data_IF_889844085769
#
_entry.id   IF_889844085769
#
_cell.length_a   1.000
_cell.length_b   1.000
_cell.length_c   1.000
_cell.angle_alpha   90.00
_cell.angle_beta   90.00
_cell.angle_gamma   90.00
#
_symmetry.space_group_name_H-M   'P 1'
#
loop_
_entity.id
_entity.type
_entity.pdbx_description
1 polymer ?
#
# COMPACT_ATOMS: atom_id res chain seq x y z
N UNK A 1 -71.72 -11.59 60.00
CA UNK A 1 -70.10 -12.09 59.70
C UNK A 1 -69.86 -13.06 59.75
N UNK A 2 -69.34 -13.68 58.38
CA UNK A 2 -68.15 -14.72 57.89
C UNK A 2 -67.28 -14.60 57.22
N UNK A 3 -66.40 -14.44 56.60
CA UNK A 3 -64.78 -15.94 57.52
C UNK A 3 -65.18 -17.08 56.00
N UNK A 4 -64.47 -17.04 55.88
CA UNK A 4 -64.13 -18.34 54.97
C UNK A 4 -63.12 -18.69 53.51
N UNK A 5 -61.87 -18.30 53.98
CA UNK A 5 -61.08 -18.61 52.77
C UNK A 5 -60.69 -20.15 52.33
N UNK A 6 -61.25 -20.67 51.24
CA UNK A 6 -61.28 -22.01 50.92
C UNK A 6 -60.00 -22.30 50.60
N UNK A 7 -59.62 -23.20 51.03
CA UNK A 7 -57.75 -23.42 50.85
C UNK A 7 -58.09 -24.91 49.42
N UNK A 8 -57.52 -24.11 48.44
CA UNK A 8 -57.59 -24.88 47.22
C UNK A 8 -56.02 -25.76 47.23
N UNK A 9 -56.82 -27.11 47.32
CA UNK A 9 -55.25 -28.38 47.29
C UNK A 9 -55.24 -28.99 46.02
N UNK A 10 -54.45 -28.55 45.24
CA UNK A 10 -53.86 -29.33 43.72
C UNK A 10 -53.48 -30.06 44.04
N UNK A 11 -53.58 -31.63 43.79
CA UNK A 11 -52.45 -32.97 43.00
C UNK A 11 -51.75 -32.34 41.92
N UNK A 12 -50.71 -32.50 42.09
CA UNK A 12 -49.92 -32.45 40.34
C UNK A 12 -50.12 -33.93 40.23
N UNK A 13 -50.74 -34.02 38.98
CA UNK A 13 -50.93 -35.45 38.04
C UNK A 13 -49.58 -36.13 37.91
N UNK A 14 -49.38 -37.64 37.88
CA UNK A 14 -48.19 -37.73 38.08
C UNK A 14 -47.62 -37.52 36.29
N UNK A 15 -45.95 -37.40 36.19
CA UNK A 15 -45.21 -36.48 34.61
C UNK A 15 -44.92 -38.11 34.20
N UNK A 16 -45.73 -38.26 33.17
CA UNK A 16 -45.19 -39.48 31.88
C UNK A 16 -43.56 -38.55 31.64
N UNK A 17 -43.06 -38.80 31.71
CA UNK A 17 -41.55 -38.88 30.58
C UNK A 17 -41.99 -39.24 29.25
N UNK A 18 -42.39 -37.70 28.18
CA UNK A 18 -42.02 -37.72 27.06
C UNK A 18 -40.78 -37.84 26.45
N UNK A 19 -40.81 -38.84 25.80
CA UNK A 19 -39.18 -39.09 25.31
C UNK A 19 -39.46 -37.99 23.61
N UNK A 20 -38.47 -37.12 24.20
CA UNK A 20 -38.37 -36.03 23.17
C UNK A 20 -37.75 -36.64 21.88
N UNK A 21 -38.10 -37.40 21.15
CA UNK A 21 -37.13 -37.60 20.36
C UNK A 21 -36.24 -36.43 19.60
N UNK A 22 -34.91 -36.85 19.74
CA UNK A 22 -33.87 -36.15 19.16
C UNK A 22 -34.33 -35.32 17.96
N UNK A 23 -34.21 -33.88 17.97
CA UNK A 23 -34.34 -33.47 16.94
C UNK A 23 -33.34 -33.45 15.72
N UNK A 24 -33.51 -33.99 14.70
CA UNK A 24 -32.21 -33.93 13.99
C UNK A 24 -31.75 -32.66 13.57
N UNK A 25 -30.39 -32.18 13.48
CA UNK A 25 -30.37 -30.67 13.07
C UNK A 25 -30.46 -30.23 12.23
N UNK A 26 -30.66 -29.54 11.52
CA UNK A 26 -31.37 -29.08 10.33
C UNK A 26 -29.95 -29.27 9.57
N UNK A 27 -30.30 -29.95 8.21
CA UNK A 27 -28.97 -29.69 7.36
C UNK A 27 -28.29 -28.60 7.24
N UNK A 28 -26.76 -28.35 7.59
CA UNK A 28 -25.94 -27.47 7.36
C UNK A 28 -26.16 -26.41 6.57
N UNK A 29 -26.27 -25.04 6.35
CA UNK A 29 -26.88 -24.79 5.45
C UNK A 29 -25.99 -24.29 4.33
N UNK A 30 -25.18 -24.27 2.89
CA UNK A 30 -24.45 -24.78 2.11
C UNK A 30 -23.66 -22.75 2.45
N UNK A 31 -22.37 -23.25 3.15
CA UNK A 31 -21.31 -22.51 2.72
C UNK A 31 -21.61 -21.01 3.16
N UNK A 32 -21.35 -20.82 4.61
CA UNK A 32 -21.29 -19.58 4.70
C UNK A 32 -20.15 -18.95 4.69
N UNK A 33 -19.38 -18.77 3.83
CA UNK A 33 -17.86 -18.23 3.46
C UNK A 33 -17.15 -18.26 4.91
N UNK A 34 -15.82 -19.04 5.13
CA UNK A 34 -15.13 -18.82 6.12
C UNK A 34 -15.02 -17.49 6.71
N UNK A 35 -15.70 -17.29 8.27
CA UNK A 35 -15.05 -15.71 8.84
C UNK A 35 -13.85 -15.44 8.76
N UNK A 36 -13.26 -14.70 8.37
CA UNK A 36 -12.07 -13.94 8.04
C UNK A 36 -11.21 -14.05 9.47
N UNK A 37 -10.36 -14.69 9.38
CA UNK A 37 -9.79 -15.04 11.22
C UNK A 37 -8.74 -13.87 11.12
N UNK A 38 -8.58 -13.15 12.13
CA UNK A 38 -7.25 -12.52 12.57
C UNK A 38 -5.97 -13.60 12.75
N UNK A 39 -4.68 -13.29 11.86
CA UNK A 39 -4.04 -14.32 12.25
C UNK A 39 -3.15 -12.97 13.65
N UNK A 40 -2.63 -14.10 14.36
CA UNK A 40 -2.28 -13.66 16.04
C UNK A 40 -0.42 -13.82 15.66
N UNK A 41 0.06 -12.39 16.49
CA UNK A 41 1.75 -12.58 16.06
C UNK A 41 1.78 -12.70 17.34
N UNK A 42 3.08 -13.25 18.13
CA UNK A 42 3.89 -13.70 19.56
C UNK A 42 4.82 -12.91 19.13
N UNK A 43 4.97 -11.85 19.65
CA UNK A 43 6.29 -11.47 19.74
C UNK A 43 7.24 -11.42 20.97
N UNK A 44 8.35 -10.97 21.15
CA UNK A 44 9.15 -10.63 22.86
C UNK A 44 8.45 -9.02 23.35
N UNK A 45 7.77 -9.03 22.69
CA UNK A 45 6.92 -7.34 23.00
C UNK A 45 5.48 -7.90 23.12
N UNK A 46 4.96 -8.95 23.30
CA UNK A 46 3.50 -9.44 23.83
C UNK A 46 2.83 -10.00 22.38
N UNK A 47 1.74 -10.02 22.46
CA UNK A 47 1.21 -10.41 21.30
C UNK A 47 -0.15 -9.69 20.50
N UNK A 48 0.22 -9.20 19.39
CA UNK A 48 -0.70 -8.35 18.35
C UNK A 48 -1.82 -9.31 17.45
N UNK A 49 -2.52 -8.83 17.03
CA UNK A 49 -3.59 -9.49 15.77
C UNK A 49 -3.67 -8.14 14.85
N UNK A 50 -4.14 -9.06 13.80
CA UNK A 50 -4.68 -8.12 12.48
C UNK A 50 -5.20 -8.99 11.22
N UNK A 51 -6.12 -8.75 10.61
CA UNK A 51 -6.47 -9.45 9.15
C UNK A 51 -5.46 -9.37 8.35
N UNK A 52 -4.36 -9.63 7.74
CA UNK A 52 -3.26 -9.53 7.34
C UNK A 52 -3.74 -9.91 5.75
N UNK A 53 -5.49 -10.39 5.46
CA UNK A 53 -5.60 -10.41 4.49
C UNK A 53 -6.08 -8.83 3.82
N UNK A 54 -5.87 -8.31 4.30
CA UNK A 54 -6.59 -6.67 4.24
C UNK A 54 -5.37 -5.84 3.72
N UNK A 55 -3.87 -6.13 4.17
CA UNK A 55 -2.65 -5.86 3.91
C UNK A 55 -2.25 -5.91 2.62
N UNK A 56 -1.72 -5.24 2.03
CA UNK A 56 -1.04 -5.33 0.58
C UNK A 56 0.14 -4.67 0.36
N UNK A 57 1.36 -4.82 -0.52
CA UNK A 57 2.05 -4.03 -0.89
C UNK A 57 1.76 -2.89 -1.91
N UNK A 58 2.02 -1.72 -1.41
CA UNK A 58 1.72 -0.38 -2.51
C UNK A 58 2.38 -0.62 -3.44
N UNK A 59 3.51 -0.13 -2.83
CA UNK A 59 4.86 0.54 -3.79
C UNK A 59 5.77 -0.53 -2.99
N UNK A 60 7.05 -0.51 -3.89
CA UNK A 60 8.24 -1.35 -3.77
C UNK A 60 8.90 -0.83 -1.94
N UNK A 61 9.04 -1.75 -1.35
CA UNK A 61 9.56 -1.71 0.50
C UNK A 61 10.90 -2.37 -0.02
N UNK A 62 11.72 -1.29 0.00
CA UNK A 62 13.18 -1.01 -0.42
C UNK A 62 13.98 -0.80 0.84
N UNK A 63 15.50 -1.42 0.53
CA UNK A 63 16.86 -0.18 1.01
C UNK A 63 18.06 -0.23 0.19
N UNK A 64 18.47 0.60 -0.50
CA UNK A 64 19.60 1.22 -1.58
C UNK A 64 20.10 2.42 -0.80
N UNK A 65 21.37 1.64 -1.58
CA UNK A 65 22.52 2.58 -0.97
C UNK A 65 23.44 2.80 -2.52
N UNK A 66 23.83 4.35 -2.92
CA UNK A 66 24.34 4.36 -3.62
C UNK A 66 25.90 5.29 -3.52
N UNK A 67 26.76 5.83 -4.25
CA UNK A 67 27.77 6.70 -4.15
C UNK A 67 27.51 8.07 -4.22
N UNK A 68 28.41 8.94 -3.63
CA UNK A 68 28.71 10.28 -3.80
C UNK A 68 27.32 11.16 -2.91
N UNK A 69 26.52 11.93 -4.18
CA UNK A 69 25.45 12.64 -2.97
C UNK A 69 24.10 11.61 -3.10
N UNK A 70 23.84 10.33 -3.65
CA UNK A 70 23.25 9.30 -3.56
C UNK A 70 22.88 9.28 -2.46
N UNK A 71 23.66 8.57 -1.44
CA UNK A 71 23.47 8.15 0.05
C UNK A 71 22.76 7.13 -0.25
N UNK A 72 22.59 6.25 1.04
CA UNK A 72 20.80 6.00 1.39
C UNK A 72 19.51 6.38 1.36
N UNK A 73 18.55 5.35 0.58
CA UNK A 73 17.32 5.65 0.20
C UNK A 73 16.52 4.07 0.73
N UNK A 74 15.56 4.57 1.63
CA UNK A 74 14.66 3.37 2.24
C UNK A 74 13.14 3.70 1.71
N UNK A 75 12.47 2.74 1.71
CA UNK A 75 11.09 2.97 1.50
C UNK A 75 10.42 1.39 1.99
N UNK A 76 8.91 2.50 2.91
CA UNK A 76 7.78 1.14 3.56
C UNK A 76 7.10 1.90 2.95
N UNK A 77 5.80 0.96 2.11
CA UNK A 77 5.07 1.08 1.77
C UNK A 77 4.02 -0.17 1.47
N UNK A 78 2.26 -0.06 2.25
CA UNK A 78 1.86 -0.92 2.26
C UNK A 78 -0.08 -0.34 1.79
N UNK A 79 -1.16 -0.89 1.51
CA UNK A 79 -2.05 -0.16 1.40
C UNK A 79 -3.13 -1.23 2.60
N UNK A 80 -4.15 -0.67 2.77
CA UNK A 80 -5.14 -1.48 3.98
C UNK A 80 -6.26 -1.19 3.37
N UNK A 81 -6.69 -2.29 2.67
CA UNK A 81 -8.43 -2.25 2.29
C UNK A 81 -9.15 -1.90 3.80
N UNK A 82 -10.31 -0.76 3.34
CA UNK A 82 -11.18 -0.36 4.09
C UNK A 82 -12.59 -1.15 3.40
N UNK A 83 -12.75 -1.02 2.72
CA UNK A 83 -14.38 -1.04 2.17
C UNK A 83 -13.89 -2.20 1.05
N UNK A 84 -15.28 -3.33 0.80
CA UNK A 84 -14.90 -3.94 -0.68
C UNK A 84 -14.11 -5.21 -0.49
N UNK A 85 -13.75 -6.18 -1.74
CA UNK A 85 -12.85 -6.47 -2.16
C UNK A 85 -12.20 -6.96 -3.37
N UNK A 86 -10.88 -7.30 -3.33
CA UNK A 86 -9.53 -7.75 -4.63
C UNK A 86 -10.57 -7.40 -5.70
N UNK A 87 -11.13 -8.67 -6.04
CA UNK A 87 -12.11 -8.67 -7.64
C UNK A 87 -13.25 -7.84 -7.55
N UNK A 88 -13.18 -6.73 -6.83
CA UNK A 88 -14.75 -5.81 -6.81
C UNK A 88 -13.71 -4.14 -6.66
N UNK A 89 -14.69 -3.50 -6.79
CA UNK A 89 -14.24 -2.23 -6.29
C UNK A 89 -14.40 -1.98 -4.72
N UNK A 90 -12.76 -1.19 -4.45
CA UNK A 90 -12.32 -1.38 -3.60
C UNK A 90 -11.70 -0.28 -2.90
N UNK A 91 -12.22 0.34 -1.31
CA UNK A 91 -11.90 1.35 -0.81
C UNK A 91 -10.63 0.99 0.28
N UNK A 92 -9.20 1.97 0.06
CA UNK A 92 -8.28 1.38 0.49
C UNK A 92 -7.68 2.88 1.26
N UNK A 93 -7.12 2.54 2.55
CA UNK A 93 -5.89 3.87 2.77
C UNK A 93 -4.60 3.35 2.40
N UNK A 94 -3.85 3.89 1.69
CA UNK A 94 -2.25 3.51 1.44
C UNK A 94 -1.69 4.77 2.69
N UNK A 95 -0.04 4.25 2.28
CA UNK A 95 0.78 4.80 3.50
C UNK A 95 2.32 4.36 2.64
N UNK A 96 2.55 5.68 1.87
CA UNK A 96 4.49 5.23 2.02
C UNK A 96 4.99 6.34 2.48
N UNK A 97 6.59 5.87 3.11
CA UNK A 97 7.29 6.35 3.65
C UNK A 97 8.74 6.11 2.81
N UNK A 98 8.90 7.73 2.67
CA UNK A 98 10.23 7.47 2.20
C UNK A 98 11.46 8.27 2.92
N UNK A 99 12.73 7.27 2.93
CA UNK A 99 14.20 8.58 3.90
C UNK A 99 15.51 8.49 3.25
N UNK A 100 15.34 9.66 3.13
CA UNK A 100 16.80 9.66 2.72
C UNK A 100 17.90 9.96 4.05
N UNK A 101 19.17 9.36 3.34
CA UNK A 101 20.28 9.08 4.52
C UNK A 101 21.23 9.01 4.62
N UNK A 102 22.20 9.88 5.08
CA UNK A 102 23.41 10.32 4.51
C UNK A 102 24.24 10.12 5.35
N UNK A 103 24.58 8.41 5.08
CA UNK A 103 25.55 7.51 6.09
C UNK A 103 26.81 8.22 5.84
N UNK A 104 27.41 8.38 4.45
CA UNK A 104 28.46 9.65 4.51
C UNK A 104 29.24 10.83 5.16
N UNK A 105 28.13 11.17 5.77
CA UNK A 105 28.31 12.46 6.76
C UNK A 105 28.74 11.95 8.11
N UNK A 106 29.32 12.36 8.73
CA UNK A 106 29.64 12.56 10.07
C UNK A 106 28.66 12.60 10.69
N UNK A 107 28.54 12.11 12.04
CA UNK A 107 26.92 11.64 12.68
C UNK A 107 25.57 10.44 11.65
N UNK A 108 26.07 10.48 10.34
CA UNK A 108 25.13 10.16 9.47
C UNK A 108 23.68 10.02 9.31
N UNK A 109 23.54 11.81 9.48
CA UNK A 109 22.23 12.21 9.13
C UNK A 109 20.94 11.92 8.78
N UNK A 110 19.74 11.67 8.92
CA UNK A 110 19.16 11.66 7.89
C UNK A 110 18.52 13.07 7.82
N UNK A 111 18.58 13.20 6.14
CA UNK A 111 18.38 14.28 5.41
C UNK A 111 17.18 15.10 5.33
N UNK A 112 16.23 14.35 4.66
CA UNK A 112 14.71 14.49 4.52
C UNK A 112 13.99 13.34 4.76
N UNK A 113 12.60 13.20 5.02
CA UNK A 113 11.94 11.85 4.68
C UNK A 113 10.56 12.86 4.20
N UNK A 114 9.73 11.97 3.71
CA UNK A 114 7.92 11.89 2.97
C UNK A 114 7.24 11.35 3.48
N UNK A 115 6.16 11.74 3.73
CA UNK A 115 5.34 11.11 4.40
C UNK A 115 3.69 11.08 3.12
N UNK A 116 3.68 10.14 2.73
CA UNK A 116 2.75 9.92 1.77
C UNK A 116 1.75 9.22 1.71
N UNK A 117 0.51 9.60 2.69
CA UNK A 117 -0.65 8.68 2.77
C UNK A 117 -1.70 9.14 1.71
N UNK A 118 -2.43 8.17 1.36
CA UNK A 118 -3.46 8.11 0.38
C UNK A 118 -4.61 7.09 0.87
N UNK A 119 -6.11 8.25 0.33
CA UNK A 119 -7.23 7.69 0.26
C UNK A 119 -7.70 7.51 -0.99
N UNK A 120 -8.17 6.05 -1.26
CA UNK A 120 -8.29 6.29 -2.87
C UNK A 120 -9.29 4.34 -2.94
N UNK A 121 -10.24 4.86 -4.35
CA UNK A 121 -11.18 4.07 -4.82
C UNK A 121 -10.32 3.19 -5.74
N UNK A 122 -10.74 2.07 -6.12
CA UNK A 122 -10.15 0.93 -7.16
C UNK A 122 -11.13 0.59 -7.39
N UNK A 123 -11.41 0.75 -8.89
CA UNK A 123 -12.40 -0.26 -9.53
C UNK A 123 -11.71 -0.94 -10.23
N UNK A 124 -11.82 -2.53 -10.61
CA UNK A 124 -11.84 -3.46 -11.83
C UNK A 124 -12.51 -3.14 -12.95
N UNK A 125 -12.17 -3.25 -13.97
CA UNK A 125 -13.00 -2.87 -15.43
C UNK A 125 -12.18 -4.35 -16.05
N UNK A 126 -13.13 -5.12 -16.31
CA UNK A 126 -12.68 -6.56 -16.61
C UNK A 126 -11.23 -7.13 -16.00
N UNK A 127 -10.56 -8.12 -16.80
CA UNK A 127 -9.53 -8.80 -15.69
C UNK A 127 -8.22 -8.06 -15.46
N UNK A 128 -7.91 -7.25 -16.84
CA UNK A 128 -6.53 -6.75 -16.89
C UNK A 128 -6.50 -4.97 -16.95
N UNK A 129 -7.88 -4.38 -16.39
CA UNK A 129 -7.48 -2.68 -16.39
C UNK A 129 -8.52 -2.50 -14.86
N UNK A 130 -7.95 -1.76 -14.06
CA UNK A 130 -8.33 -1.13 -12.83
C UNK A 130 -8.27 0.38 -12.91
N UNK A 131 -9.20 1.04 -12.88
CA UNK A 131 -9.06 2.10 -12.67
C UNK A 131 -9.66 3.06 -11.43
N UNK A 132 -8.70 3.98 -11.15
CA UNK A 132 -9.04 4.33 -10.04
C UNK A 132 -8.73 5.92 -9.56
N UNK A 133 -9.28 6.75 -8.34
CA UNK A 133 -8.61 8.03 -7.79
C UNK A 133 -9.22 8.01 -6.33
N UNK A 134 -8.38 9.42 -6.16
CA UNK A 134 -8.42 9.16 -4.56
C UNK A 134 -7.59 10.70 -4.45
N UNK A 135 -7.52 10.60 -2.79
CA UNK A 135 -6.64 11.64 -2.38
C UNK A 135 -5.51 11.50 -2.05
N UNK A 136 -4.65 12.13 -2.34
CA UNK A 136 -3.05 11.93 -1.73
C UNK A 136 -2.18 13.26 -1.10
N UNK A 137 -1.64 13.25 -0.36
CA UNK A 137 -0.55 14.15 0.69
C UNK A 137 0.62 13.50 0.65
N UNK A 138 1.50 14.34 0.42
CA UNK A 138 2.64 14.29 0.69
C UNK A 138 3.70 15.67 1.55
N UNK A 139 4.54 14.99 2.53
CA UNK A 139 4.70 15.82 3.41
C UNK A 139 6.17 15.83 3.90
N UNK A 140 6.94 16.61 3.92
CA UNK A 140 8.65 16.22 4.71
C UNK A 140 8.44 16.24 6.24
N UNK A 141 7.08 16.49 6.82
CA UNK A 141 7.24 16.78 8.07
C UNK A 141 7.74 17.79 8.88
N UNK A 142 8.36 18.84 8.03
CA UNK A 142 8.93 20.08 8.35
C UNK A 142 7.85 20.65 9.50
N UNK A 143 8.90 21.94 9.91
CA UNK A 143 8.36 22.35 10.69
C UNK A 143 7.88 24.38 10.13
N UNK A 144 7.36 25.24 10.67
CA UNK A 144 7.23 26.57 10.22
C UNK A 144 8.14 27.02 9.77
N UNK A 145 9.34 26.67 9.44
CA UNK A 145 10.63 26.87 7.79
C UNK A 145 11.08 26.68 7.38
N UNK A 146 10.58 24.94 7.27
CA UNK A 146 11.09 24.27 6.12
C UNK A 146 9.82 23.22 6.15
N UNK A 147 8.45 23.42 6.43
CA UNK A 147 7.77 22.91 5.69
C UNK A 147 7.09 22.78 4.26
N UNK A 148 6.98 21.33 3.88
CA UNK A 148 6.43 21.21 2.79
C UNK A 148 5.24 20.18 2.48
N UNK A 149 3.84 20.84 1.82
CA UNK A 149 2.45 19.86 1.97
C UNK A 149 1.96 19.82 0.78
N UNK A 150 2.10 18.94 0.51
CA UNK A 150 1.24 18.98 -1.27
C UNK A 150 0.28 17.69 -0.95
N UNK A 151 -1.23 18.59 -1.53
CA UNK A 151 -2.53 17.44 -1.36
C UNK A 151 -2.70 17.61 -3.26
N UNK A 152 -3.38 16.86 -3.56
CA UNK A 152 -3.42 16.30 -4.83
C UNK A 152 -4.71 15.26 -4.82
N UNK A 153 -5.80 15.45 -5.63
CA UNK A 153 -6.88 14.78 -6.10
C UNK A 153 -5.87 14.15 -7.40
N UNK A 154 -6.27 12.79 -7.43
CA UNK A 154 -5.97 12.28 -8.64
C UNK A 154 -6.88 11.20 -9.11
N UNK A 155 -6.74 10.76 -10.26
CA UNK A 155 -7.14 9.34 -11.37
C UNK A 155 -6.28 8.62 -12.23
N UNK A 156 -6.38 7.47 -12.06
CA UNK A 156 -5.34 6.37 -12.59
C UNK A 156 -5.92 5.48 -13.01
N UNK A 157 -4.95 4.61 -14.05
CA UNK A 157 -5.58 3.68 -14.71
C UNK A 157 -4.45 2.66 -14.21
N UNK A 158 -4.50 1.23 -14.44
CA UNK A 158 -3.58 0.55 -14.90
C UNK A 158 -3.81 -0.97 -15.46
N UNK A 159 -3.53 -0.94 -16.67
CA UNK A 159 -3.50 -1.97 -17.72
C UNK A 159 -2.62 -2.73 -17.72
N UNK A 160 -2.97 -4.34 -17.48
CA UNK A 160 -1.77 -5.46 -17.58
C UNK A 160 -2.08 -6.01 -19.11
N UNK A 161 -0.90 -6.11 -19.65
CA UNK A 161 -1.11 -6.98 -20.99
C UNK A 161 -0.17 -8.32 -20.87
N UNK A 162 -0.76 -9.45 -21.23
CA UNK A 162 -0.21 -11.10 -20.81
C UNK A 162 1.02 -11.03 -22.20
N UNK A 163 2.11 -10.67 -22.24
CA UNK A 163 3.28 -11.20 -23.39
C UNK A 163 3.30 -12.89 -23.70
N UNK A 164 2.90 -13.72 -23.04
CA UNK A 164 2.99 -14.73 -22.78
C UNK A 164 4.54 -15.21 -22.08
N UNK A 165 4.94 -16.80 -22.21
CA UNK A 165 5.81 -17.45 -21.84
C UNK A 165 6.02 -16.64 -20.06
N UNK A 166 5.51 -16.48 -19.21
CA UNK A 166 5.24 -15.47 -18.17
C UNK A 166 5.63 -14.02 -18.00
N UNK A 167 5.71 -13.61 -18.81
CA UNK A 167 5.96 -11.82 -19.35
C UNK A 167 4.87 -11.17 -19.10
N UNK A 168 4.53 -9.92 -18.27
CA UNK A 168 3.48 -8.92 -18.41
C UNK A 168 3.79 -8.03 -18.42
N UNK A 169 3.66 -6.63 -19.14
CA UNK A 169 3.80 -5.17 -19.22
C UNK A 169 2.51 -4.81 -18.91
N UNK A 170 2.79 -3.51 -18.08
CA UNK A 170 1.55 -2.88 -17.17
C UNK A 170 2.03 -1.29 -17.74
N UNK A 171 1.01 -0.78 -18.09
CA UNK A 171 1.19 0.47 -18.12
C UNK A 171 -0.18 1.50 -17.42
N UNK A 172 0.50 2.55 -16.75
CA UNK A 172 -0.08 2.86 -15.63
C UNK A 172 0.23 4.32 -15.75
N UNK A 173 -0.73 5.00 -16.17
CA UNK A 173 -1.26 6.92 -16.95
C UNK A 173 -2.17 6.98 -15.23
N UNK A 174 -1.44 8.54 -15.10
CA UNK A 174 -1.92 8.99 -13.68
C UNK A 174 -2.11 10.74 -13.87
N UNK A 175 -3.01 11.41 -13.83
CA UNK A 175 -3.39 12.60 -13.58
C UNK A 175 -3.78 13.52 -11.86
N UNK A 176 -3.25 14.37 -11.73
CA UNK A 176 -3.68 15.00 -10.87
C UNK A 176 -3.70 16.32 -10.78
N UNK A 177 -4.61 16.87 -10.00
CA UNK A 177 -4.98 18.38 -9.69
C UNK A 177 -4.25 18.80 -8.13
N UNK A 178 -4.05 19.80 -7.81
CA UNK A 178 -2.96 19.93 -6.66
C UNK A 178 -4.68 21.07 -5.83
N UNK A 179 -4.15 21.07 -4.53
CA UNK A 179 -5.58 21.78 -3.45
C UNK A 179 -4.62 22.01 -2.70
N UNK A 180 -5.26 23.35 -2.10
CA UNK A 180 -4.68 23.87 -0.43
C UNK A 180 -3.53 24.55 -0.27
N UNK A 181 -2.91 24.48 0.67
CA UNK A 181 -1.31 25.23 1.04
C UNK A 181 -0.30 24.41 0.97
N UNK A 182 0.93 24.66 0.59
CA UNK A 182 1.72 24.06 0.05
C UNK A 182 3.33 24.02 0.46
N UNK A 183 3.19 24.58 2.11
CA UNK A 183 4.08 25.49 2.72
C UNK A 183 5.38 26.22 1.53
N UNK A 184 6.75 25.80 1.43
CA UNK A 184 7.45 26.23 0.58
C UNK A 184 7.53 25.95 -0.99
N UNK A 185 6.95 25.03 -0.94
CA UNK A 185 6.46 24.43 -2.04
C UNK A 185 5.55 25.07 -3.30
N UNK A 186 5.48 26.31 -3.38
CA UNK A 186 4.64 27.18 -3.86
C UNK A 186 4.56 27.15 -5.55
N UNK A 187 5.47 26.50 -5.98
CA UNK A 187 5.84 26.10 -7.51
C UNK A 187 6.16 24.86 -7.70
N UNK A 188 5.59 23.93 -7.26
CA UNK A 188 6.00 22.46 -7.33
C UNK A 188 5.51 21.74 -8.50
N UNK A 189 3.87 22.48 -8.96
CA UNK A 189 3.85 22.15 -10.59
C UNK A 189 4.67 22.49 -11.51
N UNK A 190 5.64 23.36 -11.64
CA UNK A 190 6.48 23.83 -12.47
C UNK A 190 7.40 22.29 -12.54
N UNK A 191 7.62 21.87 -11.73
CA UNK A 191 8.21 20.49 -11.65
C UNK A 191 7.95 19.49 -11.93
N UNK A 192 6.48 19.37 -10.88
CA UNK A 192 6.05 17.67 -11.12
C UNK A 192 4.56 17.94 -12.54
N UNK A 193 4.41 18.63 -12.64
CA UNK A 193 3.46 18.73 -13.58
C UNK A 193 1.98 17.89 -12.66
N UNK A 194 1.20 17.67 -13.79
CA UNK A 194 -0.23 17.30 -13.39
C UNK A 194 -0.06 15.77 -13.79
N UNK A 195 0.98 14.97 -14.53
CA UNK A 195 0.43 13.93 -14.84
C UNK A 195 1.88 13.25 -14.81
N UNK A 196 1.76 11.55 -14.61
CA UNK A 196 3.08 10.75 -14.88
C UNK A 196 2.29 9.75 -15.42
N UNK A 197 3.54 8.67 -15.70
CA UNK A 197 3.39 7.50 -16.63
C UNK A 197 4.09 6.66 -16.28
N UNK A 198 3.30 5.32 -15.31
CA UNK A 198 4.32 4.73 -15.02
C UNK A 198 4.31 3.18 -16.58
N UNK A 199 5.30 2.36 -16.72
CA UNK A 199 5.60 1.36 -17.23
C UNK A 199 6.60 0.24 -16.66
N UNK A 200 6.03 -0.72 -16.78
CA UNK A 200 6.53 -2.03 -16.11
C UNK A 200 6.59 -3.29 -17.02
N UNK A 201 7.79 -4.09 -16.87
CA UNK A 201 7.78 -5.33 -17.23
C UNK A 201 8.26 -6.29 -16.53
N UNK A 202 7.39 -7.51 -16.26
CA UNK A 202 7.49 -8.21 -15.58
C UNK A 202 7.80 -9.93 -15.57
N UNK A 203 8.66 -10.43 -14.88
CA UNK A 203 8.61 -11.96 -15.67
C UNK A 203 8.10 -12.58 -13.98
N UNK A 204 7.02 -13.72 -14.29
CA UNK A 204 6.97 -14.59 -12.78
C UNK A 204 8.17 -14.90 -12.57
N UNK A 205 8.13 -14.76 -10.93
CA UNK A 205 9.50 -15.38 -10.13
C UNK A 205 10.52 -15.24 -10.83
N UNK A 206 10.71 -14.07 -12.01
CA UNK A 206 12.28 -14.07 -12.75
C UNK A 206 12.49 -12.25 -12.41
N UNK A 207 12.65 -11.14 -13.61
CA UNK A 207 13.51 -10.00 -13.87
C UNK A 207 11.94 -9.13 -13.29
N UNK A 208 12.14 -8.29 -12.94
CA UNK A 208 10.87 -6.87 -12.95
C UNK A 208 11.54 -5.79 -12.95
N UNK A 209 11.38 -4.65 -14.11
CA UNK A 209 11.96 -3.71 -14.31
C UNK A 209 10.85 -2.57 -14.41
N UNK A 210 10.82 -1.38 -13.70
CA UNK A 210 9.44 -0.42 -13.90
C UNK A 210 10.31 0.99 -14.00
N UNK A 211 9.37 1.54 -14.80
CA UNK A 211 9.88 3.46 -15.06
C UNK A 211 8.50 3.89 -14.42
N UNK A 212 8.67 5.61 -13.96
CA UNK A 212 7.76 6.19 -13.39
C UNK A 212 8.28 7.39 -14.06
N UNK A 213 7.87 8.20 -14.95
CA UNK A 213 7.99 9.98 -15.62
C UNK A 213 6.74 10.40 -15.19
N UNK A 214 7.64 11.69 -14.62
CA UNK A 214 6.43 12.88 -14.43
C UNK A 214 7.11 13.81 -15.17
N UNK A 215 6.69 15.01 -14.69
CA UNK A 215 6.80 16.13 -15.23
C UNK A 215 5.94 17.39 -15.98
N UNK A 216 6.49 18.66 -16.09
CA UNK A 216 5.31 19.55 -16.82
C UNK A 216 5.53 19.87 -18.03
N UNK A 217 5.29 19.71 -19.42
CA UNK A 217 5.86 19.81 -20.69
C UNK A 217 6.16 21.55 -20.81
N UNK A 218 4.83 22.31 -20.31
CA UNK A 218 5.02 23.70 -20.10
C UNK A 218 6.28 24.69 -19.68
N UNK A 219 7.02 23.62 -18.89
CA UNK A 219 8.46 24.24 -17.87
C UNK A 219 9.57 23.59 -18.72
N UNK A 220 9.84 22.42 -19.69
CA UNK A 220 10.36 21.10 -20.16
C UNK A 220 10.96 20.79 -18.56
N UNK A 221 10.80 21.18 -17.56
CA UNK A 221 11.34 20.27 -16.21
C UNK A 221 10.52 18.93 -15.71
N UNK A 222 10.70 18.00 -15.34
CA UNK A 222 10.54 16.50 -15.05
C UNK A 222 11.46 15.64 -14.39
N UNK A 223 11.25 14.60 -13.84
CA UNK A 223 11.88 13.43 -13.40
C UNK A 223 11.28 12.04 -13.84
N UNK A 224 12.53 10.72 -13.98
CA UNK A 224 11.91 9.53 -14.25
C UNK A 224 12.58 8.88 -13.05
N UNK A 225 11.97 7.65 -12.41
CA UNK A 225 12.61 7.18 -11.44
C UNK A 225 12.82 5.81 -12.04
N UNK A 226 13.36 4.61 -12.13
CA UNK A 226 13.01 2.99 -12.49
C UNK A 226 14.08 2.13 -11.76
N UNK A 227 13.12 1.22 -11.26
CA UNK A 227 13.68 0.03 -10.64
C UNK A 227 14.31 -1.22 -11.77
N UNK A 228 14.88 -1.65 -11.13
CA UNK A 228 15.27 -3.58 -11.87
C UNK A 228 15.15 -4.03 -10.55
N UNK A 229 14.26 -5.28 -10.51
CA UNK A 229 14.76 -6.64 -9.38
C UNK A 229 14.49 -7.44 -10.03
N UNK A 230 15.28 -8.66 -9.27
CA UNK A 230 15.33 -10.24 -9.09
C UNK A 230 15.26 -11.03 -7.91
N UNK A 231 14.36 -11.86 -7.85
CA UNK A 231 14.68 -12.66 -6.63
C UNK A 231 15.63 -13.38 -6.38
N UNK A 232 16.12 -13.24 -4.98
CA UNK A 232 16.92 -13.50 -4.21
C UNK A 232 16.94 -15.23 -3.96
N UNK A 233 16.00 -15.67 -4.23
CA UNK A 233 15.81 -17.18 -3.58
C UNK A 233 16.14 -18.05 -5.29
N UNK A 234 16.30 -17.38 -6.65
CA UNK A 234 16.67 -18.12 -7.82
C UNK A 234 18.38 -18.19 -7.96
N UNK A 235 19.01 -17.38 -6.71
CA UNK A 235 20.17 -17.97 -6.50
C UNK A 235 20.34 -18.30 -5.34
N UNK A 236 20.20 -18.08 -4.16
CA UNK A 236 19.93 -19.29 -3.14
C UNK A 236 18.57 -19.12 -2.39
N UNK A 237 18.47 -20.83 -2.44
CA UNK A 237 17.16 -20.76 -1.71
C UNK A 237 17.12 -20.43 -0.06
N UNK A 238 17.70 -20.27 0.00
CA UNK A 238 17.68 -19.30 1.88
C UNK A 238 17.37 -18.23 2.23
N UNK A 239 17.24 -17.88 1.19
CA UNK A 239 16.88 -16.03 1.22
C UNK A 239 15.23 -16.46 0.19
N UNK A 240 14.41 -16.67 0.66
CA UNK A 240 13.20 -16.46 0.66
C UNK A 240 12.68 -15.23 0.46
N UNK A 241 11.73 -14.56 -0.29
CA UNK A 241 11.21 -13.09 -0.03
C UNK A 241 12.06 -11.94 0.24
N UNK A 242 13.37 -12.39 -0.56
CA UNK A 242 14.18 -10.83 -1.01
C UNK A 242 14.38 -11.18 -2.50
N UNK A 243 14.08 -9.65 -2.85
CA UNK A 243 14.71 -9.54 -4.24
C UNK A 243 16.80 -8.21 -4.17
N UNK A 244 17.18 -8.78 -5.03
CA UNK A 244 18.04 -7.73 -5.80
C UNK A 244 17.56 -6.61 -6.01
N UNK A 245 17.80 -5.62 -5.53
CA UNK A 245 17.01 -3.99 -6.49
C UNK A 245 18.18 -3.05 -6.73
N UNK A 246 18.34 -2.73 -7.77
CA UNK A 246 18.46 -1.36 -8.21
C UNK A 246 17.50 -0.30 -8.52
N UNK A 247 17.84 0.65 -8.44
CA UNK A 247 17.26 2.17 -8.24
C UNK A 247 18.05 3.05 -8.92
N UNK A 248 17.35 3.92 -10.19
CA UNK A 248 17.48 4.40 -10.88
C UNK A 248 17.00 6.28 -10.66
N UNK A 249 17.49 7.44 -10.43
CA UNK A 249 16.83 8.89 -10.40
C UNK A 249 17.40 9.49 -11.11
N UNK A 250 16.48 10.16 -11.65
CA UNK A 250 17.03 11.46 -13.36
C UNK A 250 15.96 12.70 -13.17
N UNK A 251 16.28 13.75 -12.88
CA UNK A 251 15.60 15.00 -13.31
C UNK A 251 15.30 15.71 -11.72
N UNK A 252 14.10 15.97 -11.99
CA UNK A 252 13.36 16.96 -10.08
C UNK A 252 12.73 16.67 -9.28
N UNK A 253 13.22 16.62 -8.24
CA UNK A 253 12.09 16.36 -6.80
C UNK A 253 12.17 14.99 -6.44
N UNK A 254 13.21 14.55 -6.19
CA UNK A 254 13.58 12.98 -5.79
C UNK A 254 13.06 13.11 -4.47
N UNK A 255 13.40 14.15 -3.99
CA UNK A 255 13.06 14.77 -2.24
C UNK A 255 11.97 15.86 -2.83
N UNK A 256 10.99 15.98 -1.36
CA UNK A 256 10.01 17.16 -1.20
C UNK A 256 10.51 18.07 -1.00
N UNK A 257 11.76 18.21 0.14
CA UNK A 257 12.33 19.96 0.14
C UNK A 257 13.44 20.06 -0.79
N UNK A 258 13.59 19.08 -1.80
CA UNK A 258 15.04 19.46 -2.99
C UNK A 258 14.03 19.25 -4.13
N UNK A 259 12.63 19.87 -4.03
CA UNK A 259 11.92 19.76 -5.24
C UNK A 259 12.59 20.31 -6.60
N UNK A 260 13.02 21.57 -6.63
CA UNK A 260 13.40 22.57 -7.62
C UNK A 260 15.08 22.27 -8.07
N UNK A 261 15.56 21.06 -7.60
CA UNK A 261 17.15 20.50 -7.52
C UNK A 261 17.03 19.37 -8.81
N UNK A 262 17.76 19.79 -9.82
CA UNK A 262 17.95 18.27 -10.64
C UNK A 262 18.86 17.71 -10.23
N UNK A 263 19.03 15.91 -10.09
CA UNK A 263 19.59 14.81 -9.22
C UNK A 263 19.86 13.58 -10.40
N UNK A 264 20.75 12.95 -10.79
CA UNK A 264 21.18 11.77 -11.08
C UNK A 264 21.89 10.83 -9.90
N UNK A 265 20.68 9.79 -9.46
CA UNK A 265 21.37 8.61 -8.32
C UNK A 265 20.93 7.77 -8.71
N UNK A 266 22.13 6.98 -8.96
CA UNK A 266 22.23 5.38 -9.11
C UNK A 266 22.25 4.89 -7.81
N UNK A 267 21.06 3.81 -7.10
CA UNK A 267 21.53 2.61 -6.04
C UNK A 267 21.42 1.55 -5.92
N UNK A 268 21.84 0.61 -5.46
CA UNK A 268 21.66 -0.61 -5.14
C UNK A 268 21.59 -1.02 -4.07
N UNK A 269 20.60 -2.25 -3.97
CA UNK A 269 20.21 -2.78 -2.44
C UNK A 269 19.57 -4.39 -2.51
N UNK A 270 18.58 -4.15 -1.83
CA UNK A 270 17.48 -5.36 -1.72
C UNK A 270 16.48 -4.57 -1.24
N UNK A 271 15.12 -5.36 -1.38
CA UNK A 271 13.40 -5.48 -1.73
C UNK A 271 13.08 -6.56 -0.82
N UNK A 272 11.79 -5.89 -0.25
CA UNK A 272 10.93 -7.10 0.62
C UNK A 272 9.94 -7.10 -0.27
N UNK A 273 9.53 -6.59 -1.00
CA UNK A 273 8.56 -6.35 -2.04
C UNK A 273 9.13 -5.42 -3.68
N UNK A 274 8.23 -5.78 -4.74
CA UNK A 274 8.50 -5.81 -5.62
C UNK A 274 7.33 -4.76 -6.67
#
# INVERSE_FOLDING_TARGET
AAGGFARVRYRLAASYPVALAAATPPPAAPGAAPATQETAALGSNGRSSAFLDRFHPYAPIYGVIGAKSSGVKLQVSFDVRLLGKDDGARLDFAYTQTIFWAVNRPSGPIRTEIFSPQVFLDVPVGPALTIGGGYAHDSNGGGVTNSIDVNRFFLRASKTFDLGRTWKATVMPQAWGYFGYRGLATDLDRYWGYTSLGLALEQRDGWKAAVTARGNPGTGKGSAEAFLSYPLASIDARLPHLYLFGQFFTGYGESLIDYARHANHARFGIAFTR
#
